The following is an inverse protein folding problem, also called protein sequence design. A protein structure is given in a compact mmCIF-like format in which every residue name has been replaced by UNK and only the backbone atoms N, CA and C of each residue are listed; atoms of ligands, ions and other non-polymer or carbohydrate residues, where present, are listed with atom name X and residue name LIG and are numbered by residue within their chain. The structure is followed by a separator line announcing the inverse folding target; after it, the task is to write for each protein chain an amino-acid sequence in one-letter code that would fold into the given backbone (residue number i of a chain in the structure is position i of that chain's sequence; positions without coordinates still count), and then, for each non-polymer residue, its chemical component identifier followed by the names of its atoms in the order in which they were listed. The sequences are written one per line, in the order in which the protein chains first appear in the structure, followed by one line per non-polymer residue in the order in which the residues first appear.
data_IF_519120133782
#
_entry.id   IF_519120133782
#
_cell.length_a   1.000
_cell.length_b   1.000
_cell.length_c   1.000
_cell.angle_alpha   90.00
_cell.angle_beta   90.00
_cell.angle_gamma   90.00
#
_symmetry.space_group_name_H-M   'P 1'
#
loop_
_entity.id
_entity.type
_entity.pdbx_description
1 polymer ?
#
# COMPACT_ATOMS: atom_id res chain seq x y z
N UNK A 1 14.95 -70.22 -7.99
CA UNK A 1 13.96 -69.44 -7.00
C UNK A 1 14.17 -68.95 -6.22
N UNK A 2 15.02 -67.28 -6.36
CA UNK A 2 14.15 -66.54 -6.52
C UNK A 2 13.34 -65.70 -5.41
N UNK A 3 14.38 -64.64 -4.76
CA UNK A 3 13.38 -63.48 -4.15
C UNK A 3 14.35 -62.57 -3.32
N UNK A 4 14.77 -61.92 -4.81
CA UNK A 4 15.64 -60.73 -4.60
C UNK A 4 14.37 -59.22 -3.60
N UNK A 5 14.76 -58.54 -2.81
CA UNK A 5 13.62 -57.41 -2.70
C UNK A 5 14.84 -56.30 -3.19
N UNK A 6 14.75 -54.94 -4.08
CA UNK A 6 15.14 -54.19 -3.78
C UNK A 6 14.65 -52.76 -3.18
N UNK A 7 15.43 -51.91 -2.09
CA UNK A 7 14.49 -50.93 -1.66
C UNK A 7 14.71 -50.02 -3.10
N UNK A 8 13.73 -49.67 -3.31
CA UNK A 8 13.58 -47.81 -4.42
C UNK A 8 14.32 -46.88 -4.05
N UNK A 9 15.46 -46.31 -4.23
CA UNK A 9 15.47 -44.92 -3.30
C UNK A 9 14.85 -43.51 -3.94
N UNK A 10 14.23 -42.99 -3.36
CA UNK A 10 13.67 -41.94 -3.72
C UNK A 10 14.57 -40.75 -4.65
N UNK A 11 14.69 -39.98 -5.79
CA UNK A 11 15.37 -39.35 -6.09
C UNK A 11 15.57 -37.97 -5.51
N UNK A 12 17.12 -37.70 -5.05
CA UNK A 12 17.49 -36.60 -4.22
C UNK A 12 17.31 -35.25 -4.73
N UNK A 13 16.76 -34.33 -4.13
CA UNK A 13 16.65 -33.02 -4.50
C UNK A 13 18.25 -32.41 -4.97
N UNK A 14 17.74 -32.00 -6.31
CA UNK A 14 18.87 -31.39 -6.93
C UNK A 14 20.16 -30.49 -6.06
N UNK A 15 21.05 -30.09 -5.76
CA UNK A 15 21.89 -29.35 -5.29
C UNK A 15 21.95 -28.01 -5.94
N UNK A 16 22.07 -26.75 -5.66
CA UNK A 16 22.33 -25.24 -6.07
C UNK A 16 23.51 -25.67 -6.88
N UNK A 17 23.72 -25.94 -8.14
CA UNK A 17 25.22 -26.28 -8.68
C UNK A 17 25.25 -25.32 -9.55
N UNK A 18 24.35 -24.49 -9.70
CA UNK A 18 23.58 -23.07 -10.84
C UNK A 18 24.67 -22.18 -10.06
N UNK A 19 24.32 -21.64 -9.43
CA UNK A 19 25.43 -20.22 -8.50
C UNK A 19 26.58 -20.30 -8.67
N UNK A 20 27.38 -21.47 -8.26
CA UNK A 20 28.50 -21.58 -8.77
C UNK A 20 29.78 -21.39 -9.83
N UNK A 21 28.64 -21.66 -10.80
CA UNK A 21 28.59 -21.85 -12.47
C UNK A 21 28.79 -20.35 -12.61
N UNK A 22 27.43 -19.89 -12.19
CA UNK A 22 27.59 -18.46 -12.47
C UNK A 22 28.55 -17.53 -11.74
N UNK A 23 28.83 -17.26 -11.20
CA UNK A 23 30.01 -16.80 -10.34
C UNK A 23 31.47 -17.08 -10.79
N UNK A 24 31.30 -18.47 -11.24
CA UNK A 24 32.69 -18.51 -12.05
C UNK A 24 32.80 -18.13 -13.47
N UNK A 25 31.78 -17.49 -14.17
CA UNK A 25 31.65 -17.36 -15.55
C UNK A 25 31.54 -16.00 -15.53
N UNK A 26 31.08 -15.24 -14.38
CA UNK A 26 30.99 -14.03 -14.03
C UNK A 26 32.53 -13.29 -13.97
N UNK A 27 33.15 -14.30 -12.63
CA UNK A 27 34.45 -14.15 -12.46
C UNK A 27 35.94 -14.11 -13.29
N UNK A 28 35.09 -15.15 -14.60
CA UNK A 28 35.85 -15.19 -16.21
C UNK A 28 35.57 -13.83 -16.89
N UNK A 29 34.31 -13.25 -16.83
CA UNK A 29 34.30 -12.21 -18.16
C UNK A 29 34.53 -11.15 -17.22
N UNK A 30 34.45 -10.85 -15.29
CA UNK A 30 35.09 -9.48 -14.79
C UNK A 30 36.96 -9.93 -14.64
N UNK A 31 37.25 -11.01 -14.68
CA UNK A 31 38.73 -11.34 -14.51
C UNK A 31 39.42 -11.18 -12.41
N UNK A 32 39.81 -12.31 -12.28
CA UNK A 32 40.51 -12.09 -10.47
C UNK A 32 41.94 -12.01 -11.45
N UNK A 33 42.24 -10.33 -11.09
CA UNK A 33 43.56 -10.18 -10.60
C UNK A 33 44.28 -9.51 -9.36
N UNK A 34 44.69 -9.91 -8.75
CA UNK A 34 45.53 -10.11 -7.32
C UNK A 34 46.79 -9.06 -7.53
N UNK A 35 47.10 -8.74 -8.82
CA UNK A 35 47.98 -7.86 -9.01
C UNK A 35 47.58 -6.65 -9.41
N UNK A 36 48.86 -5.37 -9.18
CA UNK A 36 48.28 -3.94 -9.68
C UNK A 36 48.68 -3.90 -11.02
N UNK A 37 48.30 -4.43 -12.09
CA UNK A 37 48.41 -4.20 -13.47
C UNK A 37 46.95 -3.63 -14.13
N UNK A 38 46.22 -3.16 -14.19
CA UNK A 38 44.71 -2.78 -14.38
C UNK A 38 44.84 -1.34 -14.30
N UNK A 39 46.26 -0.25 -13.58
CA UNK A 39 46.25 0.75 -13.20
C UNK A 39 46.99 1.37 -15.09
N UNK A 40 47.43 0.75 -15.62
CA UNK A 40 48.89 0.50 -16.95
C UNK A 40 47.92 0.72 -17.97
N UNK A 41 47.17 -0.04 -18.26
CA UNK A 41 46.25 -0.55 -19.62
C UNK A 41 45.30 0.30 -19.58
N UNK A 42 44.69 1.30 -18.73
CA UNK A 42 43.46 1.64 -18.70
C UNK A 42 43.61 3.11 -19.36
N UNK A 43 44.81 3.65 -20.27
CA UNK A 43 44.89 4.84 -20.99
C UNK A 43 45.35 4.79 -22.46
N UNK A 44 44.87 3.38 -22.80
CA UNK A 44 44.75 4.03 -24.13
C UNK A 44 43.92 2.49 -25.24
N UNK A 45 42.73 2.77 -24.43
CA UNK A 45 41.51 2.49 -24.60
C UNK A 45 40.05 3.31 -24.74
N UNK A 46 40.05 4.22 -25.53
CA UNK A 46 39.44 4.96 -25.87
C UNK A 46 37.65 4.13 -25.52
N UNK A 47 37.27 3.63 -24.16
CA UNK A 47 36.01 4.32 -24.05
C UNK A 47 35.49 5.41 -23.72
N UNK A 48 34.91 6.04 -25.10
CA UNK A 48 34.37 7.67 -25.19
C UNK A 48 33.62 7.24 -23.77
N UNK A 49 34.10 8.34 -22.83
CA UNK A 49 32.69 8.74 -21.96
C UNK A 49 31.66 9.75 -23.35
N UNK A 50 30.83 8.38 -23.16
CA UNK A 50 29.24 9.14 -23.83
C UNK A 50 28.19 8.31 -22.90
N UNK A 51 27.38 9.57 -22.34
CA UNK A 51 25.86 9.50 -21.51
C UNK A 51 25.15 8.74 -22.59
N UNK A 52 25.46 8.02 -23.72
CA UNK A 52 24.88 7.05 -24.51
C UNK A 52 24.27 5.92 -23.60
N UNK A 53 25.12 5.28 -22.48
CA UNK A 53 25.16 4.01 -22.05
C UNK A 53 24.24 3.76 -21.03
N UNK A 54 23.47 4.65 -20.95
CA UNK A 54 21.86 4.78 -19.97
C UNK A 54 20.77 4.62 -20.81
N UNK A 55 21.19 4.76 -22.23
CA UNK A 55 19.96 4.37 -23.55
C UNK A 55 20.07 2.99 -23.64
N UNK A 56 19.14 2.35 -22.54
CA UNK A 56 17.60 1.49 -23.31
C UNK A 56 17.99 0.53 -21.94
N UNK A 57 16.41 0.89 -21.40
CA UNK A 57 15.89 0.19 -20.87
C UNK A 57 15.59 -1.71 -20.94
N UNK A 58 15.79 -1.73 -22.13
CA UNK A 58 15.47 -3.17 -22.99
C UNK A 58 16.52 -3.69 -23.21
N UNK A 59 17.76 -3.46 -23.69
CA UNK A 59 19.04 -3.83 -24.17
C UNK A 59 19.31 -5.10 -23.34
N UNK A 60 19.20 -6.30 -23.72
CA UNK A 60 20.05 -7.63 -23.38
C UNK A 60 18.78 -8.67 -22.27
N UNK A 61 17.64 -7.80 -22.25
CA UNK A 61 16.73 -8.40 -21.52
C UNK A 61 15.97 -9.46 -22.19
N UNK A 62 15.94 -10.79 -22.03
CA UNK A 62 14.76 -11.84 -22.47
C UNK A 62 13.32 -11.24 -22.33
N UNK A 63 13.08 -12.16 -23.99
CA UNK A 63 11.32 -11.78 -24.14
C UNK A 63 10.65 -12.02 -22.54
N UNK A 64 9.69 -11.39 -22.56
CA UNK A 64 8.64 -11.34 -21.73
C UNK A 64 7.86 -12.62 -21.26
N UNK A 65 7.96 -13.29 -20.35
CA UNK A 65 7.29 -14.83 -19.94
C UNK A 65 5.81 -14.74 -20.00
N UNK A 66 5.59 -13.01 -19.45
CA UNK A 66 4.23 -12.85 -18.72
C UNK A 66 2.75 -12.91 -19.90
N UNK A 67 2.57 -13.63 -20.94
CA UNK A 67 1.54 -13.76 -22.23
C UNK A 67 0.69 -14.55 -21.95
N UNK A 68 -0.62 -14.15 -22.87
CA UNK A 68 -1.82 -15.00 -23.25
C UNK A 68 -1.22 -16.78 -23.75
N UNK A 69 -1.93 -17.46 -22.65
CA UNK A 69 -1.63 -19.00 -23.07
C UNK A 69 -0.54 -19.48 -22.23
N UNK A 70 0.58 -18.88 -21.57
CA UNK A 70 1.66 -19.31 -20.88
C UNK A 70 1.25 -19.55 -19.37
N UNK A 71 1.89 -20.57 -18.73
CA UNK A 71 1.47 -21.45 -17.84
C UNK A 71 2.68 -21.24 -16.72
N UNK A 72 2.45 -20.93 -15.61
CA UNK A 72 3.09 -21.14 -14.20
C UNK A 72 2.29 -22.65 -12.97
N UNK A 73 3.48 -23.09 -12.56
CA UNK A 73 3.03 -23.78 -11.41
C UNK A 73 3.76 -22.90 -10.61
N UNK A 74 2.51 -21.40 -9.73
CA UNK A 74 2.66 -21.24 -8.17
C UNK A 74 2.51 -22.28 -7.13
N UNK A 75 3.78 -21.76 -6.32
CA UNK A 75 3.36 -22.62 -4.72
C UNK A 75 3.21 -21.56 -3.45
N UNK A 76 2.41 -21.40 -2.88
CA UNK A 76 2.15 -20.85 -2.05
C UNK A 76 3.63 -20.05 -0.84
N UNK A 77 3.53 -19.26 -0.51
CA UNK A 77 4.41 -18.71 0.26
C UNK A 77 4.20 -17.23 1.10
N UNK A 78 4.54 -17.56 2.43
CA UNK A 78 4.50 -16.81 3.41
C UNK A 78 5.64 -15.58 3.36
N UNK A 79 5.69 -14.62 2.83
CA UNK A 79 6.56 -13.44 2.08
C UNK A 79 7.77 -13.42 4.02
N UNK A 80 8.76 -12.40 3.79
CA UNK A 80 9.67 -11.94 4.70
C UNK A 80 8.89 -10.48 5.19
N UNK A 81 9.38 -10.43 6.48
CA UNK A 81 8.44 -9.18 7.02
C UNK A 81 8.71 -8.36 6.54
N UNK A 82 7.55 -7.30 6.09
CA UNK A 82 7.33 -5.95 5.24
C UNK A 82 8.28 -4.96 5.80
N UNK A 83 9.06 -4.69 4.96
CA UNK A 83 10.28 -3.44 4.98
C UNK A 83 9.89 -2.35 4.04
N UNK A 84 11.12 -1.71 4.69
CA UNK A 84 11.06 -0.34 4.05
C UNK A 84 10.20 0.88 4.17
N UNK A 85 9.53 2.13 3.90
CA UNK A 85 8.35 2.89 3.78
C UNK A 85 7.71 3.17 5.19
N UNK A 86 9.05 3.39 6.34
CA UNK A 86 7.85 3.21 7.70
C UNK A 86 7.80 2.39 8.09
N UNK A 87 8.37 0.96 8.28
CA UNK A 87 8.31 -0.42 8.51
C UNK A 87 9.79 -0.19 9.66
N UNK A 88 9.65 -1.03 10.48
CA UNK A 88 11.06 -1.03 11.37
C UNK A 88 12.02 -2.40 11.49
N UNK A 89 11.35 -3.15 10.81
CA UNK A 89 12.16 -4.56 9.87
C UNK A 89 13.69 -4.06 9.74
N UNK A 90 14.61 -4.37 10.44
CA UNK A 90 15.73 -4.43 9.61
C UNK A 90 16.06 -4.19 7.85
N UNK A 91 16.15 -2.72 7.82
CA UNK A 91 16.72 -3.06 6.16
C UNK A 91 17.69 -4.63 5.80
N UNK A 92 16.68 -4.85 4.39
CA UNK A 92 17.76 -5.77 4.11
C UNK A 92 19.48 -5.42 3.59
N UNK A 93 20.19 -6.14 3.98
CA UNK A 93 21.04 -5.81 3.81
C UNK A 93 21.63 -5.24 2.52
N UNK A 94 22.05 -3.80 2.25
CA UNK A 94 22.43 -3.30 1.25
C UNK A 94 23.69 -4.00 0.67
N UNK A 95 23.30 -4.92 -0.82
CA UNK A 95 24.02 -6.00 -1.03
C UNK A 95 25.05 -5.24 -2.58
N UNK A 96 25.70 -4.14 -2.04
CA UNK A 96 27.15 -3.57 -2.55
C UNK A 96 26.61 -2.26 -3.47
N UNK A 97 27.81 -2.19 -3.80
CA UNK A 97 28.65 -1.02 -5.27
C UNK A 97 28.33 -1.67 -6.68
N UNK A 98 28.28 -3.03 -6.79
CA UNK A 98 27.62 -3.47 -8.12
C UNK A 98 26.73 -3.28 -8.72
N UNK A 99 26.12 -1.85 -8.90
CA UNK A 99 25.19 -1.35 -9.96
C UNK A 99 25.48 -1.01 -10.78
N UNK A 100 26.65 -1.84 -11.31
CA UNK A 100 27.66 -1.56 -12.80
C UNK A 100 27.00 -3.08 -13.63
N UNK A 101 26.96 -3.69 -13.21
CA UNK A 101 25.99 -5.05 -13.79
C UNK A 101 24.92 -4.71 -14.27
N UNK A 102 24.78 -5.87 -16.01
CA UNK A 102 23.38 -5.51 -16.56
C UNK A 102 22.40 -6.01 -15.40
N UNK A 103 21.60 -5.41 -15.75
CA UNK A 103 20.00 -6.32 -14.98
C UNK A 103 19.82 -7.73 -14.96
N UNK A 104 20.08 -8.33 -15.73
CA UNK A 104 19.33 -9.53 -15.99
C UNK A 104 20.99 -10.28 -15.14
N UNK A 105 21.99 -10.05 -15.20
CA UNK A 105 22.89 -10.50 -14.08
C UNK A 105 22.85 -10.41 -12.93
N UNK A 106 22.69 -8.96 -12.59
CA UNK A 106 22.09 -8.49 -11.36
C UNK A 106 20.65 -9.76 -10.60
N UNK A 107 20.32 -9.38 -11.24
CA UNK A 107 18.73 -10.34 -11.18
C UNK A 107 19.17 -11.82 -10.77
N UNK A 108 20.01 -12.35 -11.37
CA UNK A 108 20.58 -13.51 -11.23
C UNK A 108 21.59 -14.26 -10.14
N UNK A 109 22.51 -13.21 -10.06
CA UNK A 109 23.34 -13.45 -8.81
C UNK A 109 22.25 -12.84 -7.42
N UNK A 110 21.19 -12.24 -7.53
CA UNK A 110 20.75 -11.92 -6.43
C UNK A 110 19.42 -11.94 -6.65
N UNK A 111 19.22 -13.44 -5.51
CA UNK A 111 18.02 -13.97 -4.97
C UNK A 111 17.08 -13.20 -4.41
N UNK A 112 15.88 -13.06 -4.49
CA UNK A 112 14.43 -12.54 -3.95
C UNK A 112 15.01 -12.99 -2.40
N UNK A 113 14.26 -12.31 -1.56
CA UNK A 113 14.44 -11.99 -0.17
C UNK A 113 13.52 -13.68 0.18
N UNK A 114 14.35 -14.38 1.41
CA UNK A 114 13.69 -15.36 1.62
C UNK A 114 12.31 -15.31 2.74
N UNK A 115 11.41 -16.06 2.65
CA UNK A 115 10.27 -16.50 3.31
C UNK A 115 10.30 -17.49 3.19
N UNK A 116 8.66 -18.28 3.51
CA UNK A 116 8.71 -19.72 3.75
C UNK A 116 7.89 -20.50 2.59
N UNK A 117 7.87 -20.97 1.40
CA UNK A 117 7.50 -21.72 0.78
C UNK A 117 6.81 -22.95 1.36
N UNK A 118 5.19 -23.25 1.47
CA UNK A 118 4.42 -23.82 1.75
C UNK A 118 4.24 -24.94 0.49
N UNK A 119 3.78 -26.09 0.57
CA UNK A 119 3.54 -27.35 0.00
C UNK A 119 2.17 -26.99 -1.22
N UNK A 120 1.45 -26.21 -0.96
CA UNK A 120 0.15 -25.68 -1.19
C UNK A 120 0.30 -24.82 -2.89
N UNK A 121 0.67 -25.82 -3.70
CA UNK A 121 0.48 -25.62 -4.88
C UNK A 121 -1.04 -25.28 -6.09
N UNK A 122 -0.73 -24.19 -7.57
CA UNK A 122 -1.68 -24.07 -7.89
C UNK A 122 -0.69 -23.87 -9.28
N UNK A 123 -1.70 -24.16 -10.55
CA UNK A 123 -1.58 -23.94 -11.53
C UNK A 123 -2.32 -22.34 -12.28
N UNK A 124 -1.54 -21.71 -12.79
CA UNK A 124 -1.49 -20.33 -13.19
C UNK A 124 -1.66 -20.09 -14.69
N UNK A 125 -2.98 -20.07 -15.52
CA UNK A 125 -2.92 -19.89 -16.91
C UNK A 125 -2.66 -18.42 -17.15
N UNK A 126 -2.01 -17.86 -17.89
CA UNK A 126 -2.17 -16.25 -18.32
C UNK A 126 -3.73 -16.65 -19.28
N UNK A 127 -4.89 -15.88 -19.10
CA UNK A 127 -5.62 -15.58 -19.85
C UNK A 127 -6.01 -14.28 -20.47
N UNK A 128 -5.34 -13.28 -19.59
CA UNK A 128 -5.28 -11.69 -20.47
C UNK A 128 -4.34 -11.11 -19.68
N UNK A 129 -4.17 -10.37 -20.31
CA UNK A 129 -3.19 -9.04 -20.02
C UNK A 129 -3.99 -7.53 -19.29
N UNK A 130 -3.26 -7.30 -18.17
CA UNK A 130 -3.50 -5.63 -18.26
C UNK A 130 -2.49 -4.83 -17.76
N UNK A 131 -1.40 -4.88 -17.50
CA UNK A 131 0.12 -4.12 -17.80
C UNK A 131 1.09 -4.90 -17.44
N UNK A 132 1.75 -5.17 -18.46
CA UNK A 132 2.35 -6.18 -18.56
C UNK A 132 3.78 -5.61 -19.59
N UNK A 133 5.30 -5.51 -19.60
CA UNK A 133 6.44 -4.94 -20.16
C UNK A 133 7.79 -4.61 -19.19
N UNK A 134 8.24 -4.35 -20.30
CA UNK A 134 10.04 -3.38 -19.30
C UNK A 134 9.08 -1.86 -19.04
N UNK A 135 10.31 -1.83 -18.08
CA UNK A 135 9.76 -0.63 -17.12
C UNK A 135 8.67 -0.29 -16.28
N UNK A 136 7.58 -1.36 -16.56
CA UNK A 136 7.19 -1.36 -15.22
C UNK A 136 7.23 -2.38 -14.71
N UNK A 137 6.98 -1.78 -13.05
CA UNK A 137 7.26 -2.30 -11.95
C UNK A 137 6.46 -3.75 -12.11
N UNK A 138 5.75 -4.38 -11.09
CA UNK A 138 4.75 -5.34 -11.15
C UNK A 138 4.08 -5.80 -12.33
N UNK A 139 3.92 -6.92 -13.24
CA UNK A 139 3.53 -6.93 -13.94
C UNK A 139 2.01 -7.71 -13.68
N UNK A 140 0.88 -6.99 -14.20
CA UNK A 140 -0.14 -7.69 -14.06
C UNK A 140 -1.61 -8.41 -14.46
N UNK A 141 -1.40 -9.22 -14.97
CA UNK A 141 -2.37 -9.89 -15.75
C UNK A 141 -3.57 -10.89 -14.89
N UNK A 142 -4.02 -10.96 -15.92
CA UNK A 142 -5.42 -12.10 -15.63
C UNK A 142 -5.17 -13.68 -15.83
N UNK A 143 -5.08 -14.41 -14.05
CA UNK A 143 -5.19 -16.19 -14.41
C UNK A 143 -5.71 -16.43 -14.76
N UNK A 144 -6.46 -17.64 -14.99
CA UNK A 144 -7.74 -18.52 -14.93
C UNK A 144 -9.14 -18.08 -15.33
N UNK A 145 -8.75 -16.82 -16.03
CA UNK A 145 -10.27 -15.95 -16.21
C UNK A 145 -10.78 -15.11 -15.51
N UNK A 146 -10.29 -15.30 -14.05
CA UNK A 146 -11.24 -14.59 -13.19
C UNK A 146 -10.01 -13.89 -11.86
N UNK A 147 -9.24 -14.34 -11.71
CA UNK A 147 -7.99 -13.73 -10.77
C UNK A 147 -7.15 -12.89 -11.50
N UNK A 148 -6.63 -12.20 -10.61
CA UNK A 148 -5.35 -11.09 -10.93
C UNK A 148 -4.18 -11.75 -10.57
N UNK A 149 -2.99 -11.81 -11.38
CA UNK A 149 -1.88 -11.86 -10.85
C UNK A 149 -0.48 -10.72 -10.63
N UNK A 150 -0.35 -10.64 -9.63
CA UNK A 150 0.50 -9.58 -9.60
C UNK A 150 1.96 -9.83 -9.72
N UNK A 151 2.95 -9.39 -10.50
CA UNK A 151 3.66 -10.57 -10.81
C UNK A 151 5.16 -9.67 -10.34
N UNK A 152 6.06 -9.67 -9.14
CA UNK A 152 6.63 -8.55 -8.57
C UNK A 152 8.51 -9.78 -9.38
N UNK A 153 8.17 -9.40 -10.76
CA UNK A 153 10.02 -9.70 -11.57
C UNK A 153 10.53 -8.33 -11.40
N UNK A 154 11.57 -8.55 -10.66
CA UNK A 154 12.56 -7.43 -11.05
C UNK A 154 13.65 -7.09 -11.83
N UNK A 155 13.38 -8.06 -12.84
CA UNK A 155 14.13 -8.77 -14.43
C UNK A 155 13.24 -7.21 -15.51
N UNK A 156 12.22 -6.84 -15.03
CA UNK A 156 11.02 -6.11 -16.23
C UNK A 156 11.07 -4.92 -15.14
N UNK A 157 11.37 -4.79 -14.09
CA UNK A 157 11.77 -3.33 -13.43
C UNK A 157 12.18 -2.10 -14.24
N UNK A 158 11.67 -0.66 -14.28
CA UNK A 158 12.71 0.14 -14.69
C UNK A 158 13.67 0.27 -13.48
N UNK A 159 15.02 0.15 -14.30
CA UNK A 159 16.24 -0.12 -13.44
C UNK A 159 16.81 1.28 -13.21
N UNK A 160 16.10 2.07 -13.25
CA UNK A 160 16.32 4.12 -12.81
C UNK A 160 15.59 4.48 -12.24
N UNK A 161 15.95 5.52 -11.48
CA UNK A 161 14.89 6.27 -11.28
C UNK A 161 15.01 7.53 -11.78
N UNK A 162 14.07 8.74 -11.38
CA UNK A 162 13.93 9.71 -12.05
C UNK A 162 15.10 10.68 -13.16
N UNK A 163 16.09 10.55 -12.31
CA UNK A 163 17.27 10.63 -12.55
C UNK A 163 18.58 10.06 -13.53
N UNK A 164 18.07 9.04 -13.47
CA UNK A 164 18.62 7.49 -14.37
C UNK A 164 19.78 7.20 -13.32
N UNK A 165 19.38 7.42 -11.72
CA UNK A 165 20.24 6.66 -10.88
C UNK A 165 19.61 4.98 -11.07
N UNK A 166 20.31 4.02 -10.97
CA UNK A 166 20.49 2.69 -10.83
C UNK A 166 19.75 2.62 -10.11
N UNK A 167 18.69 1.60 -9.25
CA UNK A 167 17.65 1.17 -8.25
C UNK A 167 18.03 -0.08 -8.24
N UNK A 168 17.95 -0.52 -6.85
CA UNK A 168 18.10 -1.74 -6.13
C UNK A 168 16.29 -2.34 -6.91
N UNK A 169 16.81 -3.05 -7.87
CA UNK A 169 15.22 -3.93 -8.41
C UNK A 169 14.96 -4.41 -7.53
N UNK A 170 15.49 -5.53 -7.03
CA UNK A 170 15.33 -6.92 -6.28
C UNK A 170 14.84 -6.61 -5.15
N UNK A 171 15.31 -5.67 -4.53
CA UNK A 171 14.64 -4.95 -3.03
C UNK A 171 13.38 -4.61 -3.23
N UNK A 172 13.58 -3.28 -4.53
CA UNK A 172 12.16 -2.85 -4.76
C UNK A 172 11.21 -4.44 -5.11
N UNK A 173 11.02 -4.91 -5.89
CA UNK A 173 10.30 -5.75 -6.04
C UNK A 173 9.83 -7.20 -4.63
N UNK A 174 10.90 -7.34 -3.59
CA UNK A 174 10.94 -7.98 -2.79
C UNK A 174 10.10 -6.67 -1.82
N UNK A 175 10.20 -5.66 -1.57
CA UNK A 175 9.44 -4.25 -0.69
C UNK A 175 7.95 -4.70 -1.06
N UNK A 176 7.73 -4.25 -2.16
CA UNK A 176 6.21 -4.16 -2.74
C UNK A 176 5.45 -5.56 -2.63
N UNK A 177 6.36 -6.48 -2.86
CA UNK A 177 5.53 -7.95 -2.16
C UNK A 177 5.20 -8.17 -0.92
N UNK A 178 6.47 -7.75 -0.02
CA UNK A 178 6.16 -8.03 1.18
C UNK A 178 5.16 -6.75 1.97
N UNK A 179 4.58 -5.95 1.72
CA UNK A 179 4.21 -4.77 1.94
C UNK A 179 2.53 -5.26 1.77
N UNK A 180 2.36 -5.23 0.54
CA UNK A 180 1.37 -5.20 -0.08
C UNK A 180 0.65 -6.59 0.33
N UNK A 181 1.14 -7.67 0.97
CA UNK A 181 1.25 -8.93 1.38
C UNK A 181 0.64 -8.72 2.66
N UNK A 182 1.28 -8.07 3.72
CA UNK A 182 1.04 -7.71 4.48
C UNK A 182 -0.59 -7.08 4.94
N UNK A 183 -0.38 -5.97 4.33
CA UNK A 183 -1.64 -4.95 4.29
C UNK A 183 -2.80 -6.02 3.97
N UNK A 184 -3.06 -6.81 2.74
CA UNK A 184 -4.48 -7.66 2.71
C UNK A 184 -4.29 -8.61 3.64
N UNK A 185 -3.46 -9.10 4.56
CA UNK A 185 -3.83 -10.02 5.28
C UNK A 185 -4.02 -9.08 6.84
N UNK A 186 -3.68 -8.02 6.97
CA UNK A 186 -4.49 -7.38 7.92
C UNK A 186 -5.77 -6.78 7.96
N UNK A 187 -6.13 -6.44 6.36
CA UNK A 187 -7.14 -6.22 6.13
C UNK A 187 -8.52 -7.33 6.38
N UNK A 188 -7.34 -8.52 5.62
CA UNK A 188 -8.33 -10.06 5.87
C UNK A 188 -8.99 -10.43 7.76
N UNK A 189 -8.66 -10.18 8.25
CA UNK A 189 -8.80 -9.29 9.67
C UNK A 189 -10.44 -8.56 9.95
N UNK A 190 -10.95 -7.93 9.31
CA UNK A 190 -11.64 -6.76 9.38
C UNK A 190 -12.90 -7.28 8.44
N UNK A 191 -13.87 -7.52 9.01
CA UNK A 191 -15.49 -7.86 8.01
C UNK A 191 -14.99 -6.47 7.03
N UNK A 192 -15.34 -5.51 7.70
CA UNK A 192 -16.07 -4.23 7.34
C UNK A 192 -15.39 -3.78 5.77
N UNK A 193 -13.70 -4.23 5.78
CA UNK A 193 -13.21 -3.80 4.66
C UNK A 193 -13.44 -4.74 3.57
N UNK A 194 -14.17 -6.15 3.58
CA UNK A 194 -13.63 -6.85 2.16
C UNK A 194 -14.57 -6.52 1.39
N UNK A 195 -15.22 -5.59 1.31
CA UNK A 195 -16.08 -5.22 0.44
C UNK A 195 -15.09 -4.18 -0.63
N UNK A 196 -14.50 -3.46 0.03
CA UNK A 196 -13.62 -2.34 0.04
C UNK A 196 -12.59 -2.90 -1.06
N UNK A 197 -11.91 -3.99 -0.80
CA UNK A 197 -10.89 -4.39 -1.55
C UNK A 197 -11.19 -5.22 -2.26
N UNK A 198 -10.33 -5.68 -3.27
CA UNK A 198 -10.30 -7.31 -3.64
C UNK A 198 -10.55 -8.26 -2.53
N UNK A 199 -10.87 -9.48 -3.20
CA UNK A 199 -10.86 -10.94 -2.16
C UNK A 199 -8.94 -10.88 -2.45
N UNK A 200 -8.40 -11.59 -1.51
CA UNK A 200 -6.97 -12.05 -1.42
C UNK A 200 -6.99 -13.63 -1.47
N UNK A 201 -6.24 -13.91 -2.81
CA UNK A 201 -6.11 -15.13 -2.88
C UNK A 201 -5.36 -15.94 -2.39
N UNK A 202 -4.03 -15.03 -1.71
CA UNK A 202 -2.45 -15.30 -1.14
C UNK A 202 -1.49 -14.87 -1.77
N UNK A 203 -0.28 -15.32 -0.96
CA UNK A 203 1.02 -14.66 -1.87
C UNK A 203 1.60 -15.93 -2.21
N UNK A 204 2.66 -15.68 -3.45
CA UNK A 204 3.07 -17.38 -3.83
C UNK A 204 4.28 -17.01 -4.68
N UNK A 205 5.11 -18.07 -5.04
CA UNK A 205 6.11 -17.90 -5.71
C UNK A 205 6.18 -18.13 -7.28
N UNK A 206 7.09 -18.39 -7.87
CA UNK A 206 6.51 -19.25 -9.40
C UNK A 206 8.43 -19.09 -9.66
N UNK A 207 8.93 -19.88 -10.18
CA UNK A 207 10.04 -20.31 -11.30
C UNK A 207 9.89 -20.25 -12.81
N UNK A 208 10.87 -18.87 -12.87
CA UNK A 208 11.02 -17.89 -14.20
C UNK A 208 11.95 -18.83 -15.27
N UNK A 209 11.74 -19.68 -15.73
CA UNK A 209 13.33 -19.82 -16.57
C UNK A 209 13.93 -18.76 -17.42
N UNK A 210 15.26 -18.25 -17.99
CA UNK A 210 15.73 -17.56 -17.85
C UNK A 210 16.67 -17.80 -18.89
N UNK A 211 16.75 -17.13 -20.20
CA UNK A 211 17.94 -17.84 -20.74
C UNK A 211 19.14 -16.46 -21.15
N UNK A 212 20.88 -17.19 -20.86
CA UNK A 212 21.80 -15.86 -20.83
C UNK A 212 22.82 -16.61 -21.87
N UNK A 213 22.81 -16.50 -23.22
CA UNK A 213 23.37 -17.29 -24.10
C UNK A 213 22.81 -18.22 -24.68
N UNK A 214 23.75 -19.60 -24.18
CA UNK A 214 22.95 -20.62 -24.47
C UNK A 214 22.30 -21.86 -22.91
N UNK A 215 22.98 -20.88 -21.79
CA UNK A 215 22.68 -21.47 -20.86
C UNK A 215 21.18 -20.99 -20.33
N UNK A 216 20.79 -22.02 -19.58
CA UNK A 216 19.20 -21.37 -19.16
C UNK A 216 19.30 -21.60 -17.11
N UNK A 217 18.83 -20.37 -16.84
CA UNK A 217 18.95 -20.38 -15.41
C UNK A 217 17.36 -20.46 -14.95
N UNK A 218 16.88 -20.79 -13.29
CA UNK A 218 15.67 -20.60 -12.90
C UNK A 218 16.23 -19.47 -12.24
N UNK A 219 14.47 -18.45 -12.65
CA UNK A 219 14.48 -17.27 -11.26
C UNK A 219 13.46 -17.58 -10.41
N UNK A 220 13.66 -16.94 -9.29
CA UNK A 220 12.24 -17.34 -8.20
C UNK A 220 11.80 -16.20 -8.27
N UNK A 221 10.10 -15.83 -8.55
CA UNK A 221 9.90 -14.17 -8.73
C UNK A 221 8.31 -14.40 -7.69
N UNK A 222 8.00 -13.53 -7.34
CA UNK A 222 7.07 -13.56 -6.24
C UNK A 222 5.81 -12.98 -6.77
N UNK A 223 5.03 -13.40 -6.07
CA UNK A 223 3.94 -12.38 -6.78
C UNK A 223 2.28 -12.79 -5.73
N UNK A 224 1.15 -11.84 -5.72
CA UNK A 224 0.24 -12.00 -4.99
C UNK A 224 -0.91 -12.67 -6.17
N UNK A 225 -2.02 -13.62 -5.02
CA UNK A 225 -3.38 -13.22 -6.60
C UNK A 225 -4.22 -12.77 -5.31
N UNK A 226 -5.33 -11.94 -6.46
CA UNK A 226 -6.19 -10.83 -5.87
C UNK A 226 -7.93 -11.84 -7.23
N UNK A 227 -8.61 -11.06 -6.19
CA UNK A 227 -9.74 -10.66 -7.21
C UNK A 227 -9.85 -9.84 -8.58
N UNK A 228 -9.96 -10.42 -9.66
CA UNK A 228 -10.52 -9.30 -10.62
C UNK A 228 -11.71 -8.58 -10.97
N UNK A 229 -11.50 -7.54 -10.62
CA UNK A 229 -12.63 -6.56 -10.16
C UNK A 229 -12.86 -6.01 -11.91
N UNK A 230 -14.40 -6.42 -12.24
CA UNK A 230 -14.56 -6.02 -13.40
C UNK A 230 -15.34 -4.38 -13.35
N UNK A 231 -14.15 -3.74 -13.20
CA UNK A 231 -14.68 -2.38 -13.03
C UNK A 231 -13.79 -0.99 -14.26
N UNK A 232 -14.16 -0.09 -13.87
CA UNK A 232 -13.55 0.95 -15.00
C UNK A 232 -12.19 1.71 -13.51
N UNK A 233 -11.22 2.02 -14.32
CA UNK A 233 -10.22 2.36 -13.05
C UNK A 233 -10.32 4.09 -13.05
N UNK A 234 -10.43 4.53 -12.15
CA UNK A 234 -10.99 5.98 -12.02
C UNK A 234 -10.29 7.14 -12.55
N UNK A 235 -8.89 7.01 -12.88
CA UNK A 235 -7.82 7.16 -13.80
C UNK A 235 -8.36 7.55 -14.98
N UNK A 236 -8.81 6.52 -15.67
CA UNK A 236 -9.73 6.97 -17.27
C UNK A 236 -11.37 7.10 -17.08
N UNK A 237 -11.94 7.40 -15.96
CA UNK A 237 -12.60 8.17 -16.26
C UNK A 237 -12.50 9.77 -16.60
N UNK A 238 -13.17 10.42 -17.55
CA UNK A 238 -13.16 11.95 -17.88
C UNK A 238 -14.36 12.62 -16.68
N UNK A 239 -14.07 13.41 -15.20
CA UNK A 239 -14.66 13.39 -14.61
C UNK A 239 -15.85 14.22 -14.82
N UNK A 240 -15.39 15.42 -15.84
CA UNK A 240 -16.31 16.64 -16.64
C UNK A 240 -17.60 16.05 -17.27
N UNK A 241 -17.45 14.91 -17.54
CA UNK A 241 -18.32 14.19 -18.25
C UNK A 241 -20.09 13.52 -17.41
N UNK A 242 -18.89 13.64 -15.62
CA UNK A 242 -20.08 13.15 -14.53
C UNK A 242 -20.75 14.65 -14.08
N UNK A 243 -21.98 14.54 -13.90
CA UNK A 243 -22.57 15.40 -12.71
C UNK A 243 -22.03 15.79 -11.56
N UNK A 244 -22.10 17.15 -10.92
CA UNK A 244 -21.32 17.63 -9.66
C UNK A 244 -21.66 16.84 -8.27
N UNK A 245 -23.30 16.29 -8.67
CA UNK A 245 -23.95 15.70 -7.51
C UNK A 245 -22.73 13.92 -7.65
N UNK A 246 -22.99 13.48 -8.68
CA UNK A 246 -22.46 12.31 -9.15
C UNK A 246 -20.33 12.10 -8.62
N UNK A 247 -19.66 13.32 -8.99
CA UNK A 247 -18.49 13.24 -8.50
C UNK A 247 -17.95 12.81 -6.90
N UNK A 248 -19.16 14.67 -6.36
CA UNK A 248 -19.16 14.09 -4.94
C UNK A 248 -19.78 13.19 -4.43
N UNK A 249 -20.25 12.33 -4.53
CA UNK A 249 -21.19 11.30 -4.10
C UNK A 249 -19.75 10.04 -4.46
N UNK A 250 -19.13 9.88 -5.43
CA UNK A 250 -17.91 8.59 -5.81
C UNK A 250 -17.34 9.52 -4.68
N UNK A 251 -16.73 10.29 -4.73
CA UNK A 251 -15.59 11.21 -4.08
C UNK A 251 -15.82 10.93 -2.55
N UNK A 252 -16.82 11.13 -1.91
CA UNK A 252 -17.42 10.53 -0.69
C UNK A 252 -17.20 9.08 -0.37
N UNK A 253 -17.56 7.92 -1.36
CA UNK A 253 -17.08 6.50 -0.76
C UNK A 253 -15.98 6.00 -0.94
N UNK A 254 -15.10 7.07 -1.57
CA UNK A 254 -13.76 6.83 -1.25
C UNK A 254 -13.36 7.31 -0.26
N UNK A 255 -13.48 8.19 0.12
CA UNK A 255 -12.90 8.90 1.75
C UNK A 255 -13.48 8.48 2.81
N UNK A 256 -14.61 7.43 2.65
CA UNK A 256 -15.15 6.48 3.84
C UNK A 256 -14.81 5.31 4.04
N UNK A 257 -14.48 4.67 2.56
CA UNK A 257 -13.80 3.35 2.09
C UNK A 257 -12.05 3.24 2.86
N UNK A 258 -11.30 4.55 2.72
CA UNK A 258 -9.93 4.65 3.04
C UNK A 258 -10.26 5.13 4.35
N UNK A 259 -11.02 5.62 5.22
CA UNK A 259 -11.44 5.75 6.51
C UNK A 259 -11.55 4.43 7.37
N UNK A 260 -12.10 3.82 6.86
CA UNK A 260 -12.48 2.41 6.83
C UNK A 260 -11.00 1.57 7.05
N UNK A 261 -10.59 1.68 6.13
CA UNK A 261 -9.12 0.59 5.83
C UNK A 261 -8.00 1.16 6.86
N UNK A 262 -8.18 2.59 7.02
CA UNK A 262 -7.35 3.68 8.27
C UNK A 262 -7.60 2.68 9.58
N UNK A 263 -8.99 2.75 10.02
CA UNK A 263 -9.34 2.35 11.18
C UNK A 263 -9.38 0.88 11.23
N UNK A 264 -8.96 -0.03 9.85
CA UNK A 264 -8.72 -1.55 10.14
C UNK A 264 -6.99 -1.85 10.52
N UNK A 265 -6.09 -1.05 10.16
CA UNK A 265 -4.85 -1.04 11.16
C UNK A 265 -4.45 -0.69 9.33
N UNK A 266 -4.73 -0.51 8.43
CA UNK A 266 -3.77 -0.05 7.31
C UNK A 266 -3.54 1.33 6.55
N UNK A 267 -2.69 1.84 6.45
CA UNK A 267 -2.49 3.05 5.99
C UNK A 267 -1.68 3.09 4.22
N UNK A 268 -2.63 3.56 3.20
CA UNK A 268 -2.56 3.06 2.06
C UNK A 268 -1.40 4.43 1.54
N UNK A 269 -1.76 5.09 2.08
CA UNK A 269 -0.44 5.69 1.58
C UNK A 269 -0.06 6.90 -0.04
N UNK A 270 -1.43 5.64 -1.01
CA UNK A 270 -1.01 5.88 -2.22
C UNK A 270 -2.33 6.26 -2.91
N UNK A 271 -3.42 6.87 -1.82
CA UNK A 271 -4.57 7.48 -2.56
C UNK A 271 -4.83 7.98 -3.75
N UNK A 272 -5.16 7.44 -4.69
CA UNK A 272 -5.09 8.18 -6.28
C UNK A 272 -6.03 7.77 -7.17
N UNK A 273 -6.32 8.25 -8.05
CA UNK A 273 -7.50 7.90 -9.53
C UNK A 273 -7.40 6.32 -9.69
N UNK A 274 -5.81 6.66 -10.55
CA UNK A 274 -5.05 4.93 -10.67
C UNK A 274 -5.53 3.36 -9.63
N UNK A 275 -5.39 4.07 -8.12
CA UNK A 275 -5.67 3.02 -7.52
C UNK A 275 -7.10 2.78 -7.29
N UNK A 276 -7.92 3.12 -7.53
CA UNK A 276 -9.42 3.21 -7.68
C UNK A 276 -10.38 2.40 -8.75
N UNK A 277 -10.89 1.55 -8.23
CA UNK A 277 -11.82 0.99 -9.37
C UNK A 277 -13.44 1.42 -8.69
N UNK A 278 -14.22 1.70 -9.76
CA UNK A 278 -15.56 2.50 -10.31
C UNK A 278 -16.32 1.10 -10.58
N UNK A 279 -17.07 0.31 -10.03
CA UNK A 279 -17.61 -1.33 -9.99
C UNK A 279 -18.94 -0.67 -10.33
N UNK A 280 -19.90 -1.19 -11.57
CA UNK A 280 -21.13 -0.66 -11.84
C UNK A 280 -21.67 -2.08 -11.27
N UNK A 281 -22.95 -1.61 -10.02
CA UNK A 281 -23.39 -2.53 -9.63
C UNK A 281 -24.53 -3.26 -10.46
N UNK A 282 -24.74 -3.03 -12.03
CA UNK A 282 -25.33 -3.80 -12.97
C UNK A 282 -24.84 -3.58 -14.58
N UNK A 283 -24.77 -4.35 -15.21
CA UNK A 283 -24.16 -4.59 -16.63
C UNK A 283 -24.72 -3.18 -17.58
N UNK A 284 -25.93 -2.25 -17.27
CA UNK A 284 -26.35 -1.64 -17.74
C UNK A 284 -26.44 -0.20 -17.16
N UNK A 285 -25.68 0.07 -15.62
CA UNK A 285 -25.70 0.94 -14.98
C UNK A 285 -24.73 2.45 -15.73
N UNK A 286 -24.95 3.08 -15.92
CA UNK A 286 -24.43 4.25 -16.39
C UNK A 286 -23.22 4.62 -14.95
N UNK A 287 -21.79 5.51 -15.63
CA UNK A 287 -21.08 6.00 -14.19
C UNK A 287 -21.46 6.55 -13.44
N UNK A 288 -22.82 7.21 -13.78
CA UNK A 288 -23.41 8.58 -12.91
C UNK A 288 -24.53 7.97 -12.30
N UNK A 289 -24.42 6.59 -11.59
CA UNK A 289 -25.13 6.07 -11.04
C UNK A 289 -24.49 6.58 -9.37
N UNK A 290 -24.80 6.98 -8.14
CA UNK A 290 -24.57 7.59 -6.90
C UNK A 290 -24.08 6.08 -6.55
N UNK A 291 -24.86 4.98 -6.80
CA UNK A 291 -24.39 3.67 -6.21
C UNK A 291 -23.59 2.54 -6.26
N UNK A 292 -22.63 2.82 -7.41
CA UNK A 292 -21.41 2.48 -8.11
C UNK A 292 -20.22 2.35 -6.51
N UNK A 293 -19.65 0.82 -6.64
CA UNK A 293 -19.13 0.46 -5.56
C UNK A 293 -17.43 0.58 -6.28
N UNK A 294 -17.09 1.14 -4.91
CA UNK A 294 -15.62 1.50 -4.84
C UNK A 294 -14.77 0.53 -4.28
N UNK A 295 -13.76 0.57 -5.05
CA UNK A 295 -12.61 -0.80 -4.56
C UNK A 295 -11.35 -0.33 -4.52
N UNK A 296 -10.50 -0.20 -3.49
CA UNK A 296 -9.19 0.71 -3.89
C UNK A 296 -8.55 -0.72 -3.65
N UNK A 297 -6.97 -0.40 -4.73
CA UNK A 297 -6.32 -1.19 -4.97
C UNK A 297 -4.62 -1.06 -5.19
N UNK A 298 -3.80 -1.89 -5.02
CA UNK A 298 -2.41 -1.44 -4.93
C UNK A 298 -1.73 -0.75 -3.61
N UNK A 299 -1.90 -1.82 -2.41
CA UNK A 299 -1.10 -1.31 -1.23
C UNK A 299 0.18 -1.85 -1.30
N UNK A 300 0.98 -1.79 -2.63
CA UNK A 300 2.58 -2.30 -2.49
C UNK A 300 2.80 -0.90 -1.72
N UNK A 301 3.16 0.18 -1.55
CA UNK A 301 3.46 1.37 -0.46
C UNK A 301 2.73 1.33 0.54
N UNK A 302 1.83 1.18 0.77
CA UNK A 302 0.88 0.59 2.67
C UNK A 302 1.91 0.55 3.38
N UNK A 303 1.64 0.73 4.78
CA UNK A 303 1.97 0.67 6.16
C UNK A 303 0.60 -0.42 7.03
N UNK A 304 0.95 -1.24 7.57
CA UNK A 304 0.68 -2.23 8.16
C UNK A 304 0.57 -1.06 9.30
N UNK A 305 -0.29 -0.59 10.47
CA UNK A 305 0.11 0.36 11.55
C UNK A 305 1.07 -0.20 12.75
N UNK A 306 0.48 -1.23 13.24
CA UNK A 306 0.92 -1.82 13.99
C UNK A 306 2.09 -2.77 13.82
N UNK A 307 2.65 -2.67 12.54
CA UNK A 307 4.38 -3.15 12.10
C UNK A 307 5.16 -1.96 11.75
N UNK A 308 4.37 -1.41 11.95
CA UNK A 308 5.44 0.06 11.31
C UNK A 308 5.59 1.33 12.67
N UNK A 309 6.50 1.60 12.33
CA UNK A 309 6.88 3.09 13.44
C UNK A 309 5.72 4.09 12.88
N UNK A 310 5.28 4.27 11.85
CA UNK A 310 4.42 5.04 11.65
C UNK A 310 3.68 6.22 12.35
N UNK A 311 3.25 5.66 13.48
CA UNK A 311 3.43 6.31 14.36
C UNK A 311 4.34 7.01 15.65
N UNK A 312 5.83 6.64 15.40
CA UNK A 312 6.83 7.59 15.63
C UNK A 312 7.47 9.17 14.46
N UNK A 313 6.87 9.41 13.18
CA UNK A 313 7.43 10.09 12.60
C UNK A 313 6.38 10.97 12.08
N UNK A 314 4.95 10.61 12.00
CA UNK A 314 3.70 11.61 12.82
C UNK A 314 3.55 11.47 13.89
N UNK A 315 4.71 12.37 14.99
CA UNK A 315 4.51 12.35 16.28
C UNK A 315 2.83 13.09 16.39
N UNK A 316 2.07 13.69 15.28
CA UNK A 316 0.65 14.30 15.37
C UNK A 316 -0.44 13.56 15.50
N UNK A 317 -0.02 12.52 14.53
CA UNK A 317 -1.27 10.90 13.84
C UNK A 317 -1.85 10.70 14.55
N UNK A 318 -2.93 10.43 15.54
CA UNK A 318 -3.13 9.63 17.07
C UNK A 318 -3.21 8.29 16.16
N UNK A 319 -2.78 7.56 16.95
CA UNK A 319 -2.91 5.88 16.33
C UNK A 319 -4.31 5.39 16.83
N UNK A 320 -4.79 4.60 15.72
CA UNK A 320 -6.47 4.39 16.11
C UNK A 320 -6.60 3.06 17.32
N UNK A 321 -5.69 2.98 17.79
CA UNK A 321 -5.87 2.14 19.31
C UNK A 321 -5.91 3.22 20.40
N UNK A 322 -5.13 4.64 20.45
CA UNK A 322 -5.14 5.23 20.86
C UNK A 322 -6.80 6.37 21.16
N UNK A 323 -7.08 6.92 20.13
CA UNK A 323 -8.53 6.76 19.31
C UNK A 323 -9.92 6.19 20.44
N UNK A 324 -9.45 4.79 19.58
CA UNK A 324 -10.73 3.88 20.26
C UNK A 324 -10.42 3.81 21.91
N UNK A 325 -9.53 4.39 22.44
CA UNK A 325 -9.57 4.35 23.76
C UNK A 325 -10.12 6.03 24.46
N UNK A 326 -9.60 7.17 23.90
CA UNK A 326 -10.09 8.23 24.17
C UNK A 326 -12.02 8.47 23.68
N UNK A 327 -12.24 7.67 22.39
CA UNK A 327 -13.76 7.75 22.00
C UNK A 327 -14.02 6.39 21.37
N UNK A 328 -14.73 5.56 22.35
CA UNK A 328 -14.90 4.13 21.70
C UNK A 328 -16.25 4.28 20.96
N UNK A 329 -15.84 3.65 19.70
CA UNK A 329 -17.15 3.50 19.06
C UNK A 329 -16.82 4.40 17.70
N UNK A 330 -16.15 5.26 18.08
CA UNK A 330 -15.89 6.56 16.85
C UNK A 330 -14.69 5.78 16.05
N UNK A 331 -14.83 6.67 14.55
CA UNK A 331 -13.73 6.30 13.57
C UNK A 331 -12.73 7.69 13.39
N UNK A 332 -11.77 7.53 13.08
CA UNK A 332 -10.64 8.39 12.87
C UNK A 332 -11.29 8.82 11.16
N UNK A 333 -12.38 10.05 11.41
CA UNK A 333 -13.06 10.33 9.94
C UNK A 333 -12.11 11.28 8.67
N UNK A 334 -11.94 11.42 7.68
CA UNK A 334 -11.76 11.83 6.38
C UNK A 334 -11.09 13.24 6.67
N UNK A 335 -12.01 14.14 7.26
CA UNK A 335 -11.13 15.08 7.50
C UNK A 335 -9.76 15.22 7.83
N UNK A 336 -9.16 14.59 8.98
CA UNK A 336 -8.07 14.83 10.10
C UNK A 336 -7.05 14.00 8.82
N UNK A 337 -7.02 13.48 7.34
CA UNK A 337 -6.56 12.87 6.70
C UNK A 337 -6.32 13.47 5.05
N UNK A 338 -7.54 13.86 4.93
CA UNK A 338 -7.50 14.57 3.45
C UNK A 338 -7.71 16.07 3.38
N UNK A 339 -7.17 16.67 4.67
CA UNK A 339 -7.21 18.27 4.92
C UNK A 339 -6.09 18.75 4.04
N UNK A 340 -6.01 19.50 2.99
CA UNK A 340 -5.01 20.14 2.00
C UNK A 340 -3.76 18.49 1.30
N UNK A 341 -4.58 17.43 1.51
CA UNK A 341 -4.30 16.16 0.86
C UNK A 341 -4.65 15.46 -0.46
N UNK A 342 -5.80 16.28 -1.01
CA UNK A 342 -7.17 16.08 -2.14
C UNK A 342 -6.38 16.62 -3.40
N UNK A 343 -4.91 17.18 -3.36
CA UNK A 343 -3.91 17.72 -5.18
C UNK A 343 -4.66 16.94 -6.03
N UNK A 344 -4.14 15.68 -5.99
CA UNK A 344 -4.16 15.25 -7.28
C UNK A 344 -6.15 14.80 -7.76
N UNK A 345 -6.94 14.98 -6.74
CA UNK A 345 -8.48 14.54 -6.94
C UNK A 345 -8.70 16.03 -7.60
N UNK A 346 -7.93 17.14 -7.04
CA UNK A 346 -8.18 18.86 -7.57
C UNK A 346 -7.72 18.67 -8.73
N UNK A 347 -6.20 18.42 -9.29
CA UNK A 347 -5.76 18.56 -10.82
C UNK A 347 -6.60 17.52 -11.79
N UNK A 348 -7.49 16.74 -11.36
CA UNK A 348 -8.44 15.70 -12.33
C UNK A 348 -9.56 16.13 -12.00
N UNK A 349 -10.26 16.96 -11.44
CA UNK A 349 -11.60 17.82 -11.66
C UNK A 349 -12.84 17.21 -10.81
N UNK A 350 -12.09 15.94 -9.81
CA UNK A 350 -13.03 15.51 -9.00
C UNK A 350 -13.79 15.82 -8.03
N UNK A 351 -13.04 17.56 -7.53
CA UNK A 351 -13.12 18.04 -6.50
C UNK A 351 -13.04 18.91 -7.06
N UNK A 352 -13.45 20.55 -6.16
CA UNK A 352 -13.14 21.83 -6.59
C UNK A 352 -11.41 22.00 -6.52
N UNK A 353 -10.92 22.78 -7.34
CA UNK A 353 -9.78 23.32 -7.54
C UNK A 353 -9.39 24.66 -7.30
N UNK A 354 -10.31 25.48 -6.96
CA UNK A 354 -10.15 26.65 -6.05
C UNK A 354 -9.85 26.81 -4.79
N UNK A 355 -8.89 27.69 -4.46
CA UNK A 355 -8.22 27.46 -3.30
C UNK A 355 -9.01 27.16 -1.63
N UNK A 356 -8.81 26.13 -1.09
CA UNK A 356 -9.93 26.13 0.11
C UNK A 356 -10.89 25.51 -0.27
N UNK A 357 -11.71 25.16 -1.29
CA UNK A 357 -12.76 24.99 -1.81
C UNK A 357 -13.03 23.24 -1.09
N UNK A 358 -11.98 22.43 -1.84
CA UNK A 358 -11.96 20.95 -1.33
C UNK A 358 -11.99 21.20 0.32
N UNK A 359 -11.46 21.46 0.83
CA UNK A 359 -11.25 21.45 2.37
C UNK A 359 -12.86 21.60 2.82
N UNK A 360 -13.72 23.38 1.85
CA UNK A 360 -14.97 23.28 2.69
C UNK A 360 -15.90 22.29 1.74
N UNK A 361 -15.86 21.95 1.29
CA UNK A 361 -16.54 20.29 1.12
C UNK A 361 -16.45 19.08 1.49
N UNK A 362 -15.09 18.74 1.76
CA UNK A 362 -14.63 17.86 3.12
C UNK A 362 -15.52 18.33 4.23
N UNK A 363 -14.90 19.61 5.03
CA UNK A 363 -16.05 19.91 6.35
C UNK A 363 -17.38 19.79 6.18
N UNK A 364 -17.70 20.42 5.11
CA UNK A 364 -19.74 20.12 4.92
C UNK A 364 -20.76 18.75 4.62
N UNK A 365 -19.22 17.70 4.32
CA UNK A 365 -19.67 16.36 4.06
C UNK A 365 -19.08 15.14 5.71
N UNK A 366 -18.57 16.01 6.28
CA UNK A 366 -17.84 15.09 7.81
C UNK A 366 -17.42 15.25 8.41
N UNK A 367 -17.20 16.89 8.78
CA UNK A 367 -17.14 17.63 9.42
C UNK A 367 -17.47 17.61 11.29
N UNK A 368 -18.79 17.49 10.71
CA UNK A 368 -19.41 16.84 12.15
C UNK A 368 -20.52 15.72 11.86
N UNK A 369 -20.03 14.58 11.39
CA UNK A 369 -20.13 13.62 11.37
C UNK A 369 -20.40 12.77 12.93
N UNK A 370 -21.53 11.89 13.03
CA UNK A 370 -21.85 11.53 14.57
C UNK A 370 -20.55 10.27 14.65
N UNK A 371 -20.64 9.51 13.19
CA UNK A 371 -19.71 8.53 13.11
C UNK A 371 -18.60 8.77 13.76
N UNK A 372 -17.75 9.95 13.25
CA UNK A 372 -16.03 10.34 13.55
C UNK A 372 -15.87 10.73 15.17
N UNK A 373 -14.27 10.91 15.16
CA UNK A 373 -13.96 11.52 15.75
C UNK A 373 -14.33 13.03 16.07
N UNK A 374 -15.10 13.84 17.09
CA UNK A 374 -15.22 15.37 16.71
C UNK A 374 -14.28 15.80 16.67
N UNK A 375 -14.59 17.10 15.86
CA UNK A 375 -13.37 17.78 15.70
C UNK A 375 -13.24 19.03 15.75
N UNK A 376 -12.84 19.90 15.93
CA UNK A 376 -13.01 21.80 16.09
C UNK A 376 -11.91 21.97 15.44
N UNK A 377 -12.86 23.49 14.40
CA UNK A 377 -12.47 23.79 13.74
C UNK A 377 -12.08 25.57 13.90
N UNK A 378 -10.99 25.88 13.78
CA UNK A 378 -11.16 27.81 14.10
C UNK A 378 -11.12 27.96 12.66
N UNK A 379 -12.50 28.83 12.37
CA UNK A 379 -12.83 29.94 11.48
C UNK A 379 -11.66 31.05 10.94
N UNK A 380 -11.18 31.23 11.92
CA UNK A 380 -9.89 32.37 11.03
C UNK A 380 -8.38 31.64 10.75
N UNK A 381 -8.48 30.55 11.16
CA UNK A 381 -7.11 29.52 10.48
C UNK A 381 -7.60 28.52 9.52
N UNK A 382 -8.15 28.82 9.05
CA UNK A 382 -9.16 28.34 7.77
C UNK A 382 -8.46 26.86 6.82
N UNK A 383 -6.80 27.39 6.77
CA UNK A 383 -6.30 26.81 5.96
C UNK A 383 -5.42 25.49 6.98
N UNK A 384 -5.48 26.09 8.14
CA UNK A 384 -4.58 24.64 9.48
C UNK A 384 -6.14 23.32 9.57
N UNK A 385 -5.59 22.29 9.26
CA UNK A 385 -6.45 21.34 9.49
C UNK A 385 -7.38 21.26 11.07
N UNK A 386 -8.75 20.65 10.77
CA UNK A 386 -9.38 21.35 12.10
C UNK A 386 -8.91 19.50 13.27
N UNK A 387 -8.72 20.19 14.60
CA UNK A 387 -8.19 19.82 15.48
C UNK A 387 -9.19 18.11 16.32
N UNK A 388 -8.34 17.44 16.80
CA UNK A 388 -9.49 16.70 17.50
C UNK A 388 -10.37 16.90 18.82
N UNK A 389 -11.01 17.16 18.93
CA UNK A 389 -11.85 18.02 20.36
C UNK A 389 -11.11 17.03 21.80
N UNK A 390 -11.06 18.10 22.39
CA UNK A 390 -10.72 17.11 23.77
C UNK A 390 -12.07 17.25 24.30
N UNK A 391 -12.47 16.10 25.51
CA UNK A 391 -13.91 15.64 26.01
C UNK A 391 -14.21 17.22 26.90
N UNK A 392 -13.32 17.69 27.46
CA UNK A 392 -14.18 18.80 28.44
C UNK A 392 -14.85 20.50 27.98
N UNK A 393 -13.84 19.82 26.50
CA UNK A 393 -14.44 21.48 25.63
C UNK A 393 -16.12 21.35 24.73
N UNK A 394 -16.62 19.36 24.43
CA UNK A 394 -18.05 19.28 24.64
C UNK A 394 -18.81 19.04 25.77
N UNK A 395 -18.58 18.99 26.75
CA UNK A 395 -18.63 19.14 28.18
C UNK A 395 -19.49 20.61 28.13
N UNK A 396 -18.56 21.50 27.67
CA UNK A 396 -19.06 22.81 28.38
C UNK A 396 -20.26 23.45 27.13
N UNK A 397 -20.11 23.25 26.32
CA UNK A 397 -21.54 23.30 25.14
C UNK A 397 -22.38 23.21 25.67
N UNK A 398 -22.72 21.76 26.25
CA UNK A 398 -24.13 21.10 26.76
C UNK A 398 -25.08 22.20 27.92
N UNK A 399 -23.59 22.49 28.81
CA UNK A 399 -24.14 23.02 29.89
C UNK A 399 -24.47 24.63 29.73
N UNK A 400 -24.63 25.85 28.64
CA UNK A 400 -24.34 26.70 27.76
C UNK A 400 -26.59 26.35 27.14
N UNK A 401 -26.51 25.38 26.63
CA UNK A 401 -28.10 25.22 25.76
C UNK A 401 -28.98 25.04 26.73
N UNK A 402 -29.05 24.83 28.48
CA UNK A 402 -30.07 24.70 29.09
C UNK A 402 -30.24 26.15 29.86
N UNK A 403 -29.19 26.96 30.11
CA UNK A 403 -29.75 27.99 30.66
C UNK A 403 -30.61 28.83 29.95
N UNK A 404 -30.92 28.80 28.87
CA UNK A 404 -31.76 29.62 27.75
C UNK A 404 -33.36 29.53 28.30
N UNK A 405 -33.94 28.43 28.57
CA UNK A 405 -35.28 28.24 28.85
C UNK A 405 -35.94 28.04 30.16
N UNK A 406 -35.17 28.89 30.99
CA UNK A 406 -35.65 29.06 32.69
C UNK A 406 -35.61 30.84 32.48
N UNK A 407 -36.25 31.31 31.28
CA UNK A 407 -36.00 32.90 31.46
C UNK A 407 -37.32 33.88 31.87
N UNK A 408 -38.60 33.10 32.09
CA UNK A 408 -39.80 33.94 32.06
C UNK A 408 -41.16 33.10 32.92
N UNK A 409 -40.85 33.56 33.95
CA UNK A 409 -42.07 33.51 34.84
C UNK A 409 -42.27 34.02 36.36
N UNK A 410 -42.65 35.33 36.15
CA UNK A 410 -42.48 35.96 37.25
C UNK A 410 -43.86 36.18 38.09
N UNK A 411 -44.43 36.15 39.36
CA UNK A 411 -44.91 36.68 40.43
C UNK A 411 -45.82 35.44 40.26
N UNK A 412 -46.40 34.88 41.78
CA UNK A 412 -46.99 35.74 42.67
C UNK A 412 -47.00 34.87 44.10
N UNK A 413 -46.69 35.16 45.65
CA UNK A 413 -47.22 34.81 46.71
C UNK A 413 -46.81 33.82 47.48
N UNK A 414 -46.84 33.17 48.66
CA UNK A 414 -46.90 34.12 49.47
C UNK A 414 -45.71 33.42 51.10
N UNK A 415 -45.17 33.93 52.21
CA UNK A 415 -45.29 33.50 53.20
C UNK A 415 -44.99 32.34 53.87
N UNK A 416 -44.05 31.76 54.88
CA UNK A 416 -43.33 31.12 55.62
C UNK A 416 -42.60 30.99 56.31
N UNK A 417 -42.47 31.51 57.96
CA UNK A 417 -41.06 32.00 58.86
C UNK A 417 -40.73 30.44 58.93
N UNK A 418 -39.21 30.53 59.13
CA UNK A 418 -38.57 29.50 60.21
C UNK A 418 -37.16 29.60 60.64
N UNK A 419 -36.94 29.83 61.46
CA UNK A 419 -35.69 30.34 62.14
C UNK A 419 -35.17 29.02 62.35
N UNK A 420 -33.56 29.34 61.96
CA UNK A 420 -32.53 27.92 62.76
C UNK A 420 -31.33 28.47 62.96
N UNK A 421 -31.07 29.12 63.62
CA UNK A 421 -29.52 29.18 63.93
C UNK A 421 -28.19 28.23 64.20
N UNK A 422 -27.15 28.22 63.59
CA UNK A 422 -25.61 28.17 64.06
C UNK A 422 -25.45 26.93 64.27
N UNK A 423 -24.29 26.10 63.73
CA UNK A 423 -22.94 25.80 64.98
C UNK A 423 -21.89 25.93 64.04
N UNK A 424 -21.19 26.66 64.46
CA UNK A 424 -19.89 26.37 63.57
C UNK A 424 -18.55 25.66 64.55
N UNK A 425 -17.93 23.90 63.78
CA UNK A 425 -16.77 23.95 64.14
C UNK A 425 -16.33 22.76 63.32
N UNK A 426 -15.39 22.97 62.76
CA UNK A 426 -13.76 23.30 63.07
C UNK A 426 -12.77 21.98 62.58
N UNK A 427 -11.57 22.11 61.47
CA UNK A 427 -10.46 21.88 61.49
C UNK A 427 -10.44 20.16 61.36
N UNK A 428 -9.59 19.72 60.46
CA UNK A 428 -8.38 18.95 60.57
C UNK A 428 -8.48 18.14 59.14
N UNK A 429 -6.42 18.79 58.99
CA UNK A 429 -5.55 18.51 57.64
C UNK A 429 -5.37 17.16 57.83
N UNK A 430 -5.22 16.49 56.60
CA UNK A 430 -3.65 15.46 56.59
C UNK A 430 -4.81 14.37 55.74
N UNK A 431 -4.29 13.09 55.20
CA UNK A 431 -2.68 13.31 54.20
C UNK A 431 -3.17 12.63 52.96
#
# INVERSE_FOLDING_TARGET
MSAGSSHGTAPSAGTPRSLDILLRDLEKRFGRSADGEYAKNFKNRSYATSLDDLDSNDDGKPALPYVVGATFVARRHEPPAPFGFGYDTPWPPYKTNDFRLPQIDYCLIRQPLEGRTLDESRVLTITGTIRTGCSFGAQVVVVNGNIVAKIYDPLYDAGGDCYDNKRDVVWLADGDYSRETAAYEELLASSDTLSLVPEYYGSWTIEVPTKVGDQTFTRHVRLILVQHIKGTVMSTVQPQLLSRQTRSAIMKKILEAESLIFNAGVLHRDISPRNIMLVPLASNVSLDDPHLRVVIIDFNVSNVIRLSNASCHASDDPSPVSLQRKWPGKLLGPVTRFWNAMEEFEARDWVNDEDGKANEWLWECFGQREEYVPLVRDREESELCPRIAWRSELEDHENDEDETVAGTVRSLDTWGDGDGEIVFRGRGCKS
#
